data_IF_005980121907
#
_entry.id   IF_005980121907
#
_cell.length_a   1.000
_cell.length_b   1.000
_cell.length_c   1.000
_cell.angle_alpha   90.00
_cell.angle_beta   90.00
_cell.angle_gamma   90.00
#
_symmetry.space_group_name_H-M   'P 1'
#
loop_
_entity.id
_entity.type
_entity.pdbx_description
1 polymer ?
#
# COMPACT_ATOMS: atom_id res chain seq x y z
N UNK A 1 -5.17 -9.02 -10.25
CA UNK A 1 -4.61 -9.74 -11.04
C UNK A 1 -2.97 -9.05 -10.88
N UNK A 2 -2.14 -10.44 -11.58
CA UNK A 2 -0.59 -9.84 -12.12
C UNK A 2 -0.84 -9.10 -13.19
N UNK A 3 0.04 -7.90 -13.16
CA UNK A 3 0.18 -7.69 -14.28
C UNK A 3 2.01 -8.01 -14.62
N UNK A 4 1.82 -7.57 -15.94
CA UNK A 4 2.85 -8.25 -17.26
C UNK A 4 3.85 -6.93 -16.70
N UNK A 5 5.43 -7.18 -16.19
CA UNK A 5 6.54 -5.90 -16.37
C UNK A 5 6.03 -5.48 -14.71
N UNK A 6 5.76 -5.63 -14.02
CA UNK A 6 5.24 -5.54 -12.59
C UNK A 6 6.08 -6.58 -11.32
N UNK A 7 6.83 -6.09 -10.73
CA UNK A 7 7.48 -7.14 -9.49
C UNK A 7 6.16 -7.76 -8.77
N UNK A 8 5.93 -9.14 -8.71
CA UNK A 8 5.52 -9.60 -8.18
C UNK A 8 4.89 -9.24 -6.79
N UNK A 9 6.12 -8.88 -6.12
CA UNK A 9 5.86 -8.30 -4.56
C UNK A 9 5.33 -7.27 -4.44
N UNK A 10 5.96 -6.13 -5.20
CA UNK A 10 5.26 -4.87 -5.60
C UNK A 10 3.44 -5.30 -5.74
N UNK A 11 2.97 -5.60 -6.95
CA UNK A 11 1.81 -6.10 -6.46
C UNK A 11 0.83 -6.48 -5.35
N UNK A 12 1.70 -7.50 -4.65
CA UNK A 12 1.20 -7.91 -3.63
C UNK A 12 0.70 -6.64 -2.39
N UNK A 13 2.16 -6.00 -2.31
CA UNK A 13 1.86 -4.42 -1.67
C UNK A 13 0.69 -3.60 -1.88
N UNK A 14 0.55 -3.68 -3.09
CA UNK A 14 -0.21 -2.50 -3.70
C UNK A 14 -1.61 -3.29 -3.52
N UNK A 15 -1.62 -4.36 -3.21
CA UNK A 15 -3.24 -5.05 -3.16
C UNK A 15 -3.19 -5.42 -1.73
N UNK A 16 -2.94 -5.25 -0.77
CA UNK A 16 -3.18 -4.76 1.02
C UNK A 16 -2.96 -3.43 0.61
N UNK A 17 -2.73 -2.36 0.21
CA UNK A 17 -2.43 -1.32 0.24
C UNK A 17 -3.93 -0.56 -0.06
N UNK A 18 -4.52 -1.49 -1.45
CA UNK A 18 -6.15 -1.13 -2.01
C UNK A 18 -7.05 -1.72 -0.57
N UNK A 19 -7.09 -2.71 -0.18
CA UNK A 19 -7.85 -3.07 0.87
C UNK A 19 -7.91 -2.30 2.03
N UNK A 20 -6.94 -1.59 2.25
CA UNK A 20 -6.45 -0.18 3.14
C UNK A 20 -7.38 0.67 2.72
N UNK A 21 -7.02 1.19 1.59
CA UNK A 21 -8.09 2.48 1.10
C UNK A 21 -8.93 2.49 1.09
N UNK A 22 -9.78 0.75 1.04
CA UNK A 22 -11.35 0.55 0.59
C UNK A 22 -12.22 0.15 1.94
N UNK A 23 -11.01 0.39 2.95
CA UNK A 23 -11.96 0.12 4.04
C UNK A 23 -12.25 -0.93 4.59
N UNK A 24 -11.61 -2.03 3.88
CA UNK A 24 -11.97 -3.76 4.49
C UNK A 24 -10.75 -4.45 5.34
N UNK A 25 -9.66 -3.43 5.75
CA UNK A 25 -8.69 -3.53 6.40
C UNK A 25 -8.25 -2.51 6.96
N UNK A 26 -8.85 -1.97 8.37
CA UNK A 26 -9.13 -0.53 9.10
C UNK A 26 -7.88 -0.29 9.71
N UNK A 27 -7.31 1.00 10.45
CA UNK A 27 -6.42 0.71 10.77
C UNK A 27 -6.02 0.45 12.32
N UNK A 28 -5.29 -0.68 12.65
CA UNK A 28 -5.36 -1.34 13.70
C UNK A 28 -5.67 -2.65 13.42
N UNK A 29 -6.27 -3.00 12.79
CA UNK A 29 -6.69 -4.27 12.18
C UNK A 29 -5.86 -4.79 11.74
N UNK A 30 -5.54 -6.58 12.33
CA UNK A 30 -5.00 -7.63 12.24
C UNK A 30 -4.44 -7.50 9.98
N UNK A 31 -3.39 -7.11 9.82
CA UNK A 31 -3.13 -7.77 8.64
C UNK A 31 -3.06 -9.22 8.14
N UNK A 32 -3.25 -9.73 6.70
CA UNK A 32 -2.77 -10.99 6.03
C UNK A 32 -1.54 -11.33 6.58
N UNK A 33 -0.97 -12.57 7.66
CA UNK A 33 0.79 -12.39 7.16
C UNK A 33 1.58 -13.20 6.14
N UNK A 34 2.16 -13.04 6.09
CA UNK A 34 3.46 -13.75 4.64
C UNK A 34 2.99 -15.20 4.83
N UNK A 35 2.75 -16.23 5.41
CA UNK A 35 2.14 -17.25 5.31
C UNK A 35 0.38 -17.18 4.49
N UNK A 36 -0.51 -16.36 5.16
CA UNK A 36 -1.74 -16.60 4.41
C UNK A 36 -1.56 -15.70 2.92
N UNK A 37 -1.02 -14.45 2.85
CA UNK A 37 -0.55 -14.26 1.34
C UNK A 37 -0.07 -14.98 0.47
N UNK A 38 1.13 -15.87 0.86
CA UNK A 38 1.46 -16.90 0.03
C UNK A 38 0.90 -17.66 -0.57
N UNK A 39 -0.14 -18.04 0.32
CA UNK A 39 -1.09 -19.31 0.13
C UNK A 39 -2.32 -18.70 -0.79
N UNK A 40 -2.95 -17.29 -0.18
CA UNK A 40 -4.07 -16.77 -1.01
C UNK A 40 -3.94 -16.67 -2.89
N UNK A 41 -2.00 -16.02 -3.18
CA UNK A 41 -1.90 -15.59 -4.40
C UNK A 41 -1.14 -17.12 -5.04
N UNK A 42 -1.02 -17.83 -4.08
CA UNK A 42 -0.01 -19.20 -4.50
C UNK A 42 1.19 -18.78 -4.93
N UNK A 43 2.20 -18.32 -4.39
CA UNK A 43 3.05 -17.93 -4.52
C UNK A 43 3.95 -17.96 -3.61
N UNK A 44 5.81 -17.81 -4.07
CA UNK A 44 6.94 -18.22 -2.50
C UNK A 44 6.39 -17.63 -1.52
N UNK A 45 6.88 -18.16 -0.45
CA UNK A 45 6.23 -16.98 0.64
C UNK A 45 7.64 -15.98 0.78
N UNK A 46 8.89 -16.49 0.52
CA UNK A 46 9.72 -15.55 0.20
C UNK A 46 9.53 -13.87 -0.46
N UNK A 47 8.62 -13.96 -1.79
CA UNK A 47 8.06 -13.24 -2.69
C UNK A 47 6.95 -12.52 -1.93
N UNK A 48 6.09 -13.04 -0.89
CA UNK A 48 4.98 -12.64 -0.21
C UNK A 48 5.91 -11.72 0.56
N UNK A 49 6.81 -12.39 1.58
CA UNK A 49 7.19 -11.48 2.62
C UNK A 49 8.34 -10.28 2.43
N UNK A 50 8.40 -10.33 0.62
CA UNK A 50 8.98 -9.20 0.75
C UNK A 50 8.41 -7.76 0.33
N UNK A 51 6.95 -8.38 -0.11
CA UNK A 51 5.86 -7.37 -0.38
C UNK A 51 5.08 -6.65 1.48
N UNK A 52 5.47 -7.88 1.73
CA UNK A 52 4.93 -7.53 3.18
C UNK A 52 6.08 -6.20 4.02
N UNK A 53 7.27 -6.90 3.78
CA UNK A 53 8.29 -5.87 3.79
C UNK A 53 8.15 -4.12 3.53
N UNK A 54 7.84 -4.31 2.06
CA UNK A 54 7.89 -3.27 2.22
C UNK A 54 7.18 -1.96 2.75
N UNK A 55 5.88 -2.91 2.88
CA UNK A 55 4.49 -2.11 3.45
C UNK A 55 5.64 -1.41 5.34
N UNK A 56 5.68 -2.35 5.60
CA UNK A 56 6.17 -1.88 7.31
C UNK A 56 7.69 -1.19 7.00
N UNK A 57 8.24 -1.14 5.96
CA UNK A 57 9.98 0.20 6.27
C UNK A 57 8.59 1.21 5.79
N UNK A 58 7.62 1.24 4.85
CA UNK A 58 6.63 2.90 4.82
C UNK A 58 6.01 3.12 6.04
N UNK A 59 5.69 2.07 6.68
CA UNK A 59 5.00 2.30 8.11
C UNK A 59 3.44 2.12 8.03
N UNK A 60 3.38 1.07 6.74
CA UNK A 60 1.56 1.33 6.48
C UNK A 60 1.38 0.09 7.30
N UNK A 61 2.65 -1.16 7.56
CA UNK A 61 2.01 -2.34 8.58
C UNK A 61 3.15 -1.96 9.84
N UNK A 62 3.03 -2.87 10.67
CA UNK A 62 3.66 -3.22 12.08
C UNK A 62 3.17 -4.51 12.03
N UNK A 63 4.33 -5.08 12.72
CA UNK A 63 4.86 -6.16 13.16
C UNK A 63 4.78 -6.26 14.69
N UNK A 64 3.80 -6.92 15.26
CA UNK A 64 4.09 -6.95 16.62
C UNK A 64 4.72 -8.52 17.10
N UNK A 65 5.78 -8.26 17.66
CA UNK A 65 6.04 -9.64 17.86
C UNK A 65 5.13 -10.84 18.39
N UNK A 66 5.08 -12.02 17.84
CA UNK A 66 4.77 -12.90 18.92
C UNK A 66 3.44 -12.61 18.62
N UNK A 67 2.38 -11.62 17.77
CA UNK A 67 1.06 -11.45 17.90
C UNK A 67 1.03 -11.46 16.52
N UNK A 68 1.14 -11.08 14.98
CA UNK A 68 1.38 -10.45 14.03
C UNK A 68 1.17 -9.32 13.11
N UNK A 69 1.05 -8.98 11.93
CA UNK A 69 1.06 -8.00 11.18
C UNK A 69 -0.29 -7.33 11.53
N UNK A 70 0.37 -5.82 11.66
CA UNK A 70 -1.15 -5.13 12.17
C UNK A 70 -1.46 -3.53 10.94
N UNK A 71 -2.31 -3.04 10.69
CA UNK A 71 -2.26 -2.07 9.89
C UNK A 71 -1.92 -0.64 10.79
N UNK A 72 -0.90 0.10 10.38
CA UNK A 72 -0.32 0.88 11.21
C UNK A 72 -1.66 1.96 11.46
N UNK A 73 -1.40 2.81 12.88
CA UNK A 73 -2.03 3.83 12.85
C UNK A 73 -2.08 4.73 12.33
N UNK A 74 -3.25 5.51 11.30
CA UNK A 74 -2.98 6.77 10.30
C UNK A 74 -2.50 6.23 8.95
N UNK A 75 -2.12 4.68 8.55
CA UNK A 75 -2.13 4.32 7.57
C UNK A 75 -2.88 4.76 6.23
N UNK A 76 -4.22 4.82 6.52
CA UNK A 76 -4.80 5.16 5.18
C UNK A 76 -4.73 6.63 4.66
N UNK A 77 -5.00 7.53 5.86
CA UNK A 77 -4.22 8.18 5.70
C UNK A 77 -3.32 8.87 5.41
N UNK A 78 -2.51 7.98 5.11
CA UNK A 78 -0.63 8.36 4.19
C UNK A 78 -0.96 7.34 2.83
N UNK A 79 -1.89 6.65 2.86
CA UNK A 79 -1.84 6.06 1.80
C UNK A 79 -2.70 6.93 0.54
N UNK A 80 -3.84 7.69 1.36
CA UNK A 80 -4.79 8.60 0.11
C UNK A 80 -3.89 9.91 0.39
N UNK A 81 -3.02 10.28 0.79
CA UNK A 81 -1.92 11.25 0.64
C UNK A 81 -0.78 11.30 -0.40
N UNK A 82 -0.34 10.17 -0.19
CA UNK A 82 0.66 9.56 -1.23
C UNK A 82 0.20 9.24 -2.37
N UNK A 83 -1.13 8.95 -2.54
CA UNK A 83 -1.88 8.78 -4.20
C UNK A 83 -2.08 9.86 -4.91
N UNK A 84 -2.51 10.75 -3.95
CA UNK A 84 -2.78 11.88 -4.37
C UNK A 84 -1.75 12.79 -4.98
N UNK A 85 -0.49 12.68 -4.13
CA UNK A 85 0.77 12.93 -4.93
C UNK A 85 1.39 12.57 -6.56
N UNK A 86 0.88 10.91 -5.93
CA UNK A 86 1.75 10.28 -7.21
C UNK A 86 0.16 10.84 -8.82
N UNK A 87 -0.86 11.00 -8.18
CA UNK A 87 -1.92 11.13 -9.58
C UNK A 87 -1.40 12.46 -10.01
N UNK A 88 -0.96 13.82 -8.89
CA UNK A 88 -0.43 15.26 -9.12
C UNK A 88 0.77 14.95 -10.14
N UNK A 89 1.33 14.19 -9.68
CA UNK A 89 3.20 13.97 -10.34
C UNK A 89 2.84 13.19 -11.35
N UNK A 90 1.42 12.42 -11.90
CA UNK A 90 1.49 12.03 -12.71
C UNK A 90 0.81 12.56 -13.89
N UNK A 91 -0.38 13.00 -13.66
CA UNK A 91 -1.45 13.99 -14.64
C UNK A 91 -1.25 15.71 -14.97
N UNK A 92 -0.58 15.87 -13.98
CA UNK A 92 -0.67 17.74 -14.07
C UNK A 92 -0.08 18.15 -15.68
N UNK A 93 -0.59 18.48 -16.53
CA UNK A 93 0.11 19.36 -17.45
C UNK A 93 0.55 20.67 -16.64
N UNK A 94 1.15 21.84 -17.48
CA UNK A 94 1.50 23.46 -16.63
C UNK A 94 0.27 23.88 -16.87
N UNK A 95 -0.92 23.97 -17.69
CA UNK A 95 -1.77 24.46 -17.29
C UNK A 95 -2.59 23.98 -15.80
N UNK A 96 -2.88 23.02 -15.81
CA UNK A 96 -3.06 22.10 -14.73
C UNK A 96 -2.52 22.46 -13.25
N UNK A 97 -1.24 22.39 -13.62
CA UNK A 97 -0.20 22.80 -12.31
C UNK A 97 -0.63 24.34 -11.96
N UNK A 98 -0.53 25.00 -12.44
CA UNK A 98 -0.82 26.43 -12.41
C UNK A 98 -2.12 26.76 -11.50
N UNK A 99 -3.22 26.32 -12.07
CA UNK A 99 -4.65 26.18 -11.61
C UNK A 99 -4.85 25.58 -10.14
N UNK A 100 -3.87 24.40 -9.57
CA UNK A 100 -3.88 24.18 -8.43
C UNK A 100 -2.83 24.56 -7.50
N UNK A 101 -1.86 25.51 -8.19
CA UNK A 101 -1.30 26.47 -7.37
C UNK A 101 -1.70 27.56 -6.83
N UNK A 102 -2.90 28.21 -7.56
CA UNK A 102 -3.33 28.53 -7.04
C UNK A 102 -4.76 28.27 -6.14
N UNK A 103 -5.04 27.25 -6.17
CA UNK A 103 -6.31 26.84 -5.48
C UNK A 103 -5.61 26.53 -3.85
N UNK A 104 -3.92 26.45 -3.93
CA UNK A 104 -3.81 26.16 -2.77
C UNK A 104 -3.14 26.97 -2.19
N UNK A 105 -3.09 28.49 -2.40
CA UNK A 105 -3.09 29.50 -1.57
C UNK A 105 -4.38 29.94 -1.25
#
# INVERSE_FOLDING_TARGET
MIEEGKALFLQIAENVEDSILDGSLADDARAPSTNELAAFYRINPATAAKGVNVLVERGILVKRRGIGMFVAPGARAQLIAERRGAFADRYIDPLLAEALSLIHI
#
